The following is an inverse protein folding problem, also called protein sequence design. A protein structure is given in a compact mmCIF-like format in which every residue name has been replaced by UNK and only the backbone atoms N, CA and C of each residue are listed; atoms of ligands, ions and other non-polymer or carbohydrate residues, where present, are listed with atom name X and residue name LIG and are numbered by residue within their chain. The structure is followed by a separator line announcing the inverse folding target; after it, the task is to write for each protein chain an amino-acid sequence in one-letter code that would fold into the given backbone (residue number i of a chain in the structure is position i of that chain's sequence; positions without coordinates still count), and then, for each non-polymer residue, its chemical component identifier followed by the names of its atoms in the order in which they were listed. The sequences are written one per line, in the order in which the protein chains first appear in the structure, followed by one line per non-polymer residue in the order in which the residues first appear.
data_IF_233664721836
#
_entry.id   IF_233664721836
#
_cell.length_a   1.000
_cell.length_b   1.000
_cell.length_c   1.000
_cell.angle_alpha   90.00
_cell.angle_beta   90.00
_cell.angle_gamma   90.00
#
_symmetry.space_group_name_H-M   'P 1'
#
loop_
_entity.id
_entity.type
_entity.pdbx_description
1 polymer ?
#
# COMPACT_ATOMS: atom_id res chain seq x y z
N UNK A 1 12.72 -26.18 -31.98
CA UNK A 1 12.14 -25.99 -33.20
C UNK A 1 12.25 -24.46 -33.81
N UNK A 2 12.94 -23.44 -32.78
CA UNK A 2 13.20 -22.35 -32.91
C UNK A 2 14.74 -21.78 -34.07
N UNK A 3 15.60 -22.57 -33.91
CA UNK A 3 16.53 -23.04 -35.05
C UNK A 3 17.45 -24.45 -34.97
N UNK A 4 17.27 -24.93 -36.14
CA UNK A 4 17.92 -26.12 -36.06
C UNK A 4 19.24 -26.41 -35.78
N UNK A 5 20.49 -25.43 -35.49
CA UNK A 5 21.57 -25.35 -35.19
C UNK A 5 21.55 -26.02 -33.87
N UNK A 6 20.88 -25.11 -33.08
CA UNK A 6 20.61 -25.22 -31.56
C UNK A 6 19.93 -26.18 -31.55
N UNK A 7 19.01 -26.76 -31.77
CA UNK A 7 17.99 -28.38 -31.86
C UNK A 7 19.34 -29.40 -31.88
N UNK A 8 19.88 -29.40 -32.91
CA UNK A 8 21.35 -30.21 -33.01
C UNK A 8 21.77 -30.10 -31.77
N UNK A 9 22.65 -29.13 -31.57
CA UNK A 9 23.37 -29.46 -30.61
C UNK A 9 22.80 -29.56 -29.11
N UNK A 10 21.43 -29.49 -28.72
CA UNK A 10 20.83 -29.81 -27.66
C UNK A 10 20.78 -31.28 -27.42
N UNK A 11 20.42 -31.85 -28.99
CA UNK A 11 19.98 -32.92 -28.93
C UNK A 11 21.64 -33.95 -28.97
N UNK A 12 22.04 -33.73 -29.54
CA UNK A 12 23.71 -33.70 -28.80
C UNK A 12 24.10 -34.45 -27.34
N UNK A 13 23.76 -33.06 -26.79
CA UNK A 13 24.32 -32.80 -25.13
C UNK A 13 22.97 -33.93 -24.37
N UNK A 14 21.71 -34.51 -25.10
CA UNK A 14 21.08 -35.02 -24.13
C UNK A 14 21.15 -36.40 -24.26
N UNK A 15 21.39 -36.91 -25.60
CA UNK A 15 21.54 -38.21 -25.98
C UNK A 15 23.12 -39.03 -26.22
N UNK A 16 23.84 -38.07 -26.08
CA UNK A 16 25.39 -38.20 -26.70
C UNK A 16 26.27 -39.55 -25.74
N UNK A 17 25.74 -39.34 -24.37
CA UNK A 17 26.06 -40.42 -23.57
C UNK A 17 25.59 -42.34 -24.47
N UNK A 18 24.07 -41.87 -24.16
CA UNK A 18 23.87 -42.83 -24.83
C UNK A 18 24.07 -43.55 -26.16
N UNK A 19 24.57 -42.89 -27.05
CA UNK A 19 25.09 -43.28 -28.08
C UNK A 19 26.88 -44.07 -27.99
N UNK A 20 27.38 -42.44 -26.85
CA UNK A 20 28.31 -43.68 -26.35
C UNK A 20 28.51 -45.11 -25.90
N UNK A 21 27.21 -45.75 -25.22
CA UNK A 21 26.93 -46.89 -24.90
C UNK A 21 26.11 -47.48 -25.75
N UNK A 22 25.40 -47.10 -26.95
CA UNK A 22 25.67 -48.14 -27.93
C UNK A 22 26.69 -48.53 -28.92
N UNK A 23 27.61 -47.55 -29.02
CA UNK A 23 29.21 -48.38 -29.34
C UNK A 23 29.73 -48.82 -28.81
N UNK A 24 29.90 -48.66 -27.32
CA UNK A 24 30.25 -49.32 -26.47
C UNK A 24 30.00 -51.08 -26.63
N UNK A 25 28.50 -51.11 -26.26
CA UNK A 25 28.11 -52.04 -26.60
C UNK A 25 28.38 -53.11 -28.03
N UNK A 26 28.19 -51.89 -29.36
CA UNK A 26 28.20 -52.86 -31.11
C UNK A 26 29.77 -53.15 -30.54
N UNK A 27 30.89 -52.93 -29.84
CA UNK A 27 32.35 -52.72 -30.25
C UNK A 27 32.44 -54.10 -29.34
N UNK A 28 32.22 -54.30 -28.33
CA UNK A 28 31.70 -55.35 -27.68
C UNK A 28 31.57 -56.83 -28.24
N UNK A 29 30.09 -56.76 -28.13
CA UNK A 29 29.96 -57.60 -29.58
C UNK A 29 30.63 -57.98 -31.20
N UNK A 30 31.33 -57.05 -31.49
CA UNK A 30 32.04 -57.24 -32.74
C UNK A 30 33.72 -57.45 -32.45
N UNK A 31 34.01 -57.45 -31.05
CA UNK A 31 35.06 -58.12 -30.85
C UNK A 31 35.29 -59.05 -30.26
N UNK A 32 34.27 -59.60 -29.41
CA UNK A 32 34.41 -60.45 -28.66
C UNK A 32 35.08 -60.56 -27.30
N UNK A 33 35.47 -58.93 -27.22
CA UNK A 33 35.82 -59.11 -25.85
C UNK A 33 34.68 -58.65 -24.81
N UNK A 34 34.36 -59.33 -24.01
CA UNK A 34 33.36 -59.01 -22.85
C UNK A 34 33.54 -57.89 -21.87
N UNK A 35 34.77 -57.62 -21.92
CA UNK A 35 35.15 -56.82 -20.51
C UNK A 35 35.70 -55.05 -21.33
N UNK A 36 34.94 -55.23 -22.63
CA UNK A 36 35.34 -53.82 -23.44
C UNK A 36 34.34 -52.95 -22.84
N UNK A 37 35.16 -51.59 -22.52
CA UNK A 37 34.21 -50.52 -21.74
C UNK A 37 35.04 -49.26 -22.06
N UNK A 38 34.00 -48.42 -22.35
CA UNK A 38 34.01 -46.69 -22.94
C UNK A 38 34.56 -46.31 -21.20
N UNK A 39 35.84 -45.69 -20.92
CA UNK A 39 36.03 -44.65 -20.03
C UNK A 39 36.35 -43.55 -20.82
N UNK A 40 36.79 -42.37 -19.75
CA UNK A 40 37.01 -40.88 -20.18
C UNK A 40 37.59 -40.81 -19.39
N UNK A 41 38.98 -39.23 -19.20
CA UNK A 41 39.87 -38.67 -18.72
C UNK A 41 40.26 -37.56 -19.37
N UNK A 42 40.49 -36.84 -18.97
CA UNK A 42 41.06 -35.27 -19.51
C UNK A 42 41.74 -35.35 -20.45
N UNK A 43 42.96 -35.82 -20.44
CA UNK A 43 44.17 -36.10 -21.17
C UNK A 43 43.41 -36.86 -22.75
N UNK A 44 43.14 -37.87 -22.54
CA UNK A 44 42.81 -39.03 -23.72
C UNK A 44 41.32 -38.85 -23.94
N UNK A 45 40.40 -37.76 -23.80
CA UNK A 45 39.26 -38.18 -23.84
C UNK A 45 38.01 -39.20 -23.45
N UNK A 46 37.06 -39.83 -24.28
CA UNK A 46 36.61 -40.94 -24.45
C UNK A 46 37.83 -41.94 -24.93
N UNK A 47 37.81 -43.40 -24.44
CA UNK A 47 38.60 -44.42 -24.64
C UNK A 47 38.15 -45.93 -24.12
N UNK A 48 38.22 -46.80 -25.56
CA UNK A 48 38.14 -48.47 -25.42
C UNK A 48 39.27 -48.59 -24.01
N UNK A 49 39.22 -48.93 -23.05
CA UNK A 49 39.98 -49.92 -21.78
C UNK A 49 40.07 -51.08 -22.64
N UNK A 50 41.46 -51.38 -22.38
CA UNK A 50 41.89 -52.95 -23.18
C UNK A 50 42.70 -53.77 -21.89
N UNK A 51 42.64 -54.35 -21.43
CA UNK A 51 43.63 -55.50 -20.78
C UNK A 51 44.47 -56.07 -21.45
N UNK A 52 45.81 -56.38 -20.96
CA UNK A 52 46.74 -57.08 -21.84
C UNK A 52 46.77 -58.11 -22.16
N UNK A 53 45.62 -58.99 -21.77
CA UNK A 53 45.02 -60.27 -21.93
C UNK A 53 44.24 -60.37 -23.19
N UNK A 54 43.77 -59.51 -23.93
CA UNK A 54 42.84 -59.38 -24.68
C UNK A 54 43.35 -58.42 -25.51
N UNK A 55 44.33 -57.99 -25.77
CA UNK A 55 45.09 -57.17 -26.70
C UNK A 55 45.00 -58.32 -28.20
N UNK A 56 44.94 -59.78 -28.63
CA UNK A 56 45.07 -60.13 -29.46
C UNK A 56 43.77 -60.33 -29.94
N UNK A 57 42.37 -59.69 -29.37
CA UNK A 57 41.51 -60.16 -29.99
C UNK A 57 40.96 -58.33 -30.51
N UNK A 58 41.67 -57.30 -30.77
CA UNK A 58 41.35 -55.88 -30.87
C UNK A 58 41.48 -55.96 -32.14
N UNK A 59 39.97 -55.56 -32.88
CA UNK A 59 39.43 -55.20 -33.78
C UNK A 59 40.47 -54.11 -34.79
N UNK A 60 41.15 -54.16 -36.36
CA UNK A 60 41.69 -53.99 -36.67
C UNK A 60 41.55 -51.92 -36.79
N UNK A 61 40.42 -51.65 -36.87
CA UNK A 61 39.92 -49.99 -36.60
C UNK A 61 40.26 -49.26 -35.47
N UNK A 62 40.39 -50.38 -34.28
CA UNK A 62 40.99 -49.86 -33.65
C UNK A 62 42.42 -48.93 -33.40
N UNK A 63 42.63 -47.74 -33.00
CA UNK A 63 43.73 -46.91 -32.93
C UNK A 63 44.35 -47.20 -31.56
N UNK A 64 45.79 -46.67 -31.09
CA UNK A 64 46.36 -46.80 -29.89
C UNK A 64 46.25 -45.76 -29.49
N UNK A 65 45.54 -44.93 -28.49
CA UNK A 65 45.91 -43.86 -27.83
C UNK A 65 46.79 -43.75 -26.76
N UNK A 66 47.07 -44.95 -26.01
CA UNK A 66 47.92 -44.69 -24.50
C UNK A 66 48.31 -46.16 -24.44
N UNK A 67 49.66 -46.60 -23.74
CA UNK A 67 50.00 -47.37 -23.24
C UNK A 67 50.27 -47.33 -22.05
N UNK A 68 49.32 -48.58 -21.00
CA UNK A 68 49.96 -48.62 -19.46
C UNK A 68 50.18 -50.34 -19.10
N UNK A 69 50.65 -49.97 -17.86
CA UNK A 69 51.64 -51.18 -17.53
C UNK A 69 50.76 -52.59 -17.67
N UNK A 70 49.43 -52.75 -17.55
CA UNK A 70 48.65 -53.48 -17.58
C UNK A 70 47.29 -53.85 -18.52
N UNK A 71 47.38 -52.40 -19.35
CA UNK A 71 46.49 -52.34 -20.34
C UNK A 71 46.66 -50.93 -21.40
N UNK A 72 45.69 -50.95 -22.53
CA UNK A 72 46.11 -50.45 -23.23
C UNK A 72 44.51 -49.53 -23.58
N UNK A 73 44.48 -48.44 -24.17
CA UNK A 73 43.74 -47.39 -24.60
C UNK A 73 43.55 -47.12 -25.70
N UNK A 74 42.38 -47.51 -26.22
CA UNK A 74 42.10 -47.31 -27.85
C UNK A 74 41.26 -46.18 -28.53
N UNK A 75 41.25 -45.97 -29.60
CA UNK A 75 39.96 -45.21 -30.21
C UNK A 75 39.30 -45.39 -31.30
N UNK A 76 38.61 -45.23 -31.61
CA UNK A 76 37.83 -45.29 -32.99
C UNK A 76 37.07 -44.48 -33.69
N UNK A 77 37.08 -43.84 -34.86
CA UNK A 77 36.60 -43.18 -35.71
C UNK A 77 35.16 -42.64 -35.22
N UNK A 78 34.35 -43.68 -34.97
CA UNK A 78 33.29 -43.44 -34.43
C UNK A 78 33.39 -42.53 -33.29
N UNK A 79 33.67 -43.61 -32.16
CA UNK A 79 33.94 -42.79 -30.87
C UNK A 79 34.45 -41.18 -31.06
N UNK A 80 35.43 -41.11 -31.85
CA UNK A 80 35.61 -39.57 -31.99
C UNK A 80 35.01 -39.14 -32.62
N UNK A 81 34.33 -38.92 -33.87
CA UNK A 81 33.46 -38.14 -34.23
C UNK A 81 32.38 -37.70 -33.41
N UNK A 82 31.95 -39.05 -32.31
CA UNK A 82 30.58 -38.52 -31.58
C UNK A 82 31.18 -37.55 -30.26
N UNK A 83 32.52 -37.86 -29.98
CA UNK A 83 33.24 -36.81 -28.73
C UNK A 83 33.13 -35.70 -29.02
N UNK A 84 33.64 -35.34 -30.61
CA UNK A 84 34.10 -34.28 -31.17
C UNK A 84 32.12 -33.38 -31.06
N UNK A 85 31.39 -34.02 -31.68
CA UNK A 85 29.99 -33.13 -31.47
C UNK A 85 29.25 -32.97 -30.61
N UNK A 86 29.90 -33.26 -29.17
CA UNK A 86 29.46 -33.38 -27.61
C UNK A 86 30.66 -32.55 -27.81
N UNK A 87 31.58 -32.20 -27.66
CA UNK A 87 32.88 -31.10 -27.19
C UNK A 87 32.07 -29.83 -28.66
N UNK A 88 31.84 -29.85 -29.36
CA UNK A 88 31.28 -28.95 -30.22
C UNK A 88 29.89 -28.21 -29.78
N UNK A 89 28.82 -29.32 -29.53
CA UNK A 89 27.89 -28.79 -28.89
C UNK A 89 27.54 -28.14 -27.62
N UNK A 90 28.54 -28.77 -26.96
CA UNK A 90 29.32 -27.67 -24.99
C UNK A 90 29.86 -26.30 -25.13
N UNK A 91 30.80 -26.29 -26.49
CA UNK A 91 31.12 -24.92 -26.48
C UNK A 91 30.20 -24.06 -27.43
N UNK A 92 29.62 -24.77 -28.08
CA UNK A 92 28.87 -23.62 -29.28
C UNK A 92 27.45 -23.02 -28.98
N UNK A 93 26.48 -24.36 -28.15
CA UNK A 93 25.34 -24.50 -28.03
C UNK A 93 24.96 -22.73 -27.30
N UNK A 94 25.78 -22.73 -26.05
CA UNK A 94 25.99 -21.56 -25.29
C UNK A 94 25.37 -20.27 -25.52
N UNK A 95 26.99 -19.73 -26.97
CA UNK A 95 26.75 -18.90 -27.45
C UNK A 95 26.48 -18.99 -28.51
N UNK A 96 25.50 -19.91 -29.25
CA UNK A 96 24.44 -19.64 -29.86
C UNK A 96 23.06 -19.34 -29.68
N UNK A 97 22.57 -19.72 -28.19
CA UNK A 97 21.84 -19.35 -27.66
C UNK A 97 21.35 -17.84 -27.06
N UNK A 98 22.79 -17.61 -26.95
CA UNK A 98 22.80 -16.37 -26.35
C UNK A 98 22.68 -15.37 -28.08
N UNK A 99 23.00 -15.55 -29.22
CA UNK A 99 23.53 -14.49 -30.14
C UNK A 99 21.54 -15.07 -30.56
N UNK A 100 21.00 -16.13 -30.47
CA UNK A 100 19.54 -16.02 -30.61
C UNK A 100 18.48 -15.08 -29.68
N UNK A 101 19.21 -15.18 -28.40
CA UNK A 101 18.33 -14.07 -27.80
C UNK A 101 18.76 -12.94 -27.85
N UNK A 102 20.00 -12.36 -28.36
CA UNK A 102 20.32 -10.82 -28.46
C UNK A 102 19.47 -10.91 -29.47
N UNK A 103 19.40 -11.32 -30.75
CA UNK A 103 18.34 -11.07 -32.46
C UNK A 103 17.31 -10.98 -31.52
N UNK A 104 16.40 -11.77 -30.69
CA UNK A 104 15.00 -11.65 -30.67
C UNK A 104 14.99 -10.48 -29.49
N UNK A 105 15.54 -10.21 -28.53
CA UNK A 105 15.71 -8.96 -28.04
C UNK A 105 15.52 -7.60 -28.30
N UNK A 106 16.59 -7.77 -29.76
CA UNK A 106 16.41 -6.39 -30.93
C UNK A 106 15.74 -6.59 -31.66
N UNK A 107 14.77 -7.57 -31.95
CA UNK A 107 13.71 -7.41 -32.67
C UNK A 107 12.33 -7.01 -32.10
N UNK A 108 12.15 -7.38 -30.73
CA UNK A 108 11.18 -6.52 -29.17
C UNK A 108 11.22 -5.33 -29.33
N UNK A 109 12.64 -5.18 -28.89
CA UNK A 109 12.92 -3.59 -28.99
C UNK A 109 12.60 -2.71 -29.89
N UNK A 110 12.21 -3.17 -31.22
CA UNK A 110 11.69 -2.32 -32.27
C UNK A 110 10.18 -1.65 -31.65
N UNK A 111 9.53 -2.53 -30.83
CA UNK A 111 7.95 -2.71 -30.80
C UNK A 111 7.80 -1.94 -29.24
N UNK A 112 8.91 -1.41 -28.09
CA UNK A 112 9.02 -1.35 -27.24
C UNK A 112 8.25 -0.02 -26.89
N UNK A 113 7.80 1.05 -27.81
CA UNK A 113 7.11 2.31 -27.58
C UNK A 113 5.60 1.31 -27.95
N UNK A 114 4.87 0.71 -28.67
CA UNK A 114 3.68 0.32 -28.85
C UNK A 114 3.50 -0.74 -27.38
N UNK A 115 4.60 -1.68 -27.04
CA UNK A 115 4.47 -2.29 -26.16
C UNK A 115 3.62 -1.51 -24.77
N UNK A 116 4.80 -0.26 -24.46
CA UNK A 116 4.68 0.47 -23.34
C UNK A 116 3.00 1.17 -23.35
N UNK A 117 2.56 1.84 -24.68
CA UNK A 117 1.27 2.47 -24.66
C UNK A 117 0.50 0.96 -24.94
N UNK A 118 0.43 -0.10 -25.24
CA UNK A 118 -0.32 -0.62 -24.94
C UNK A 118 -0.46 -1.63 -22.70
N UNK A 119 0.29 -1.51 -22.22
CA UNK A 119 0.43 -1.66 -21.34
C UNK A 119 -0.28 -0.88 -20.10
N UNK A 120 0.42 0.38 -20.35
CA UNK A 120 -0.54 1.78 -20.26
C UNK A 120 -2.24 1.47 -20.27
N UNK A 121 -2.21 1.57 -21.40
CA UNK A 121 -4.04 0.87 -21.97
C UNK A 121 -4.61 0.02 -20.88
N UNK A 122 -3.94 -0.68 -20.86
CA UNK A 122 -4.07 -2.39 -19.77
C UNK A 122 -4.07 -1.69 -18.22
N UNK A 123 -3.15 -1.32 -17.86
CA UNK A 123 -3.29 -0.71 -16.86
C UNK A 123 -4.31 0.42 -16.32
N UNK A 124 -4.86 1.12 -17.12
CA UNK A 124 -5.90 1.95 -17.34
C UNK A 124 -7.15 1.71 -17.25
N UNK A 125 -7.37 0.74 -17.77
CA UNK A 125 -8.79 -0.01 -17.44
C UNK A 125 -8.66 -1.28 -16.70
N UNK A 126 -7.67 -1.71 -15.87
CA UNK A 126 -7.50 -2.61 -14.77
C UNK A 126 -8.09 -1.71 -13.74
N UNK A 127 -7.64 -0.25 -14.00
CA UNK A 127 -7.82 0.85 -12.37
C UNK A 127 -9.15 1.04 -12.52
N UNK A 128 -9.92 1.68 -13.71
CA UNK A 128 -11.12 1.79 -14.22
C UNK A 128 -11.86 0.85 -14.02
N UNK A 129 -12.02 -0.06 -14.08
CA UNK A 129 -13.02 -1.49 -13.81
C UNK A 129 -12.81 -2.15 -12.42
N UNK A 130 -11.56 -1.99 -11.54
CA UNK A 130 -11.34 -1.93 -9.70
C UNK A 130 -12.25 -1.05 -9.45
N UNK A 131 -11.99 0.19 -9.58
CA UNK A 131 -13.03 1.35 -8.90
C UNK A 131 -14.55 1.18 -9.44
N UNK A 132 -14.68 0.76 -10.40
CA UNK A 132 -15.93 0.55 -10.81
C UNK A 132 -16.72 -0.50 -10.17
N UNK A 133 -16.25 -1.68 -9.58
CA UNK A 133 -17.16 -2.65 -8.80
C UNK A 133 -17.04 -2.39 -7.56
N UNK A 134 -15.97 -1.49 -6.96
CA UNK A 134 -15.57 -1.07 -5.41
C UNK A 134 -16.92 -0.11 -5.21
N UNK A 135 -17.08 0.72 -6.53
CA UNK A 135 -18.11 1.51 -6.50
C UNK A 135 -19.74 1.22 -6.66
N UNK A 136 -19.78 -0.13 -7.21
CA UNK A 136 -21.05 -0.86 -6.91
C UNK A 136 -20.86 -1.59 -5.50
N UNK A 137 -20.11 -2.19 -5.22
CA UNK A 137 -20.62 -3.04 -4.05
C UNK A 137 -19.89 -2.08 -2.86
N UNK A 138 -20.30 -1.10 -2.54
CA UNK A 138 -20.10 -0.25 -1.67
C UNK A 138 -20.85 1.21 -1.83
N UNK A 139 -21.45 0.90 -3.00
CA UNK A 139 -23.02 1.82 -2.72
C UNK A 139 -21.95 3.36 -3.22
N UNK A 140 -21.03 3.35 -3.84
CA UNK A 140 -20.60 4.93 -4.03
C UNK A 140 -21.44 6.18 -4.91
N UNK A 141 -21.39 6.88 -4.77
CA UNK A 141 -21.68 7.92 -6.35
C UNK A 141 -20.49 8.71 -6.53
N UNK A 142 -20.75 9.44 -7.67
CA UNK A 142 -20.17 10.41 -8.82
C UNK A 142 -19.68 11.42 -8.09
N UNK A 143 -18.85 11.79 -7.58
CA UNK A 143 -18.67 13.34 -7.13
C UNK A 143 -18.70 14.27 -7.96
N UNK A 144 -19.07 15.41 -7.51
CA UNK A 144 -18.85 16.62 -8.60
C UNK A 144 -17.75 17.27 -7.83
N UNK A 145 -17.33 18.10 -8.97
CA UNK A 145 -16.02 19.45 -8.48
C UNK A 145 -16.49 20.80 -9.38
N UNK A 146 -16.54 21.46 -8.05
CA UNK A 146 -16.66 23.37 -8.17
C UNK A 146 -15.40 24.14 -8.49
N UNK A 147 -15.74 25.00 -9.23
CA UNK A 147 -14.83 26.29 -8.96
C UNK A 147 -14.63 27.22 -7.94
N UNK A 148 -15.79 26.78 -7.14
CA UNK A 148 -16.16 27.62 -5.81
C UNK A 148 -15.44 26.54 -4.51
N UNK A 149 -15.32 27.33 -3.64
CA UNK A 149 -14.32 26.86 -2.30
C UNK A 149 -15.80 25.87 -1.52
N UNK A 150 -17.57 25.49 -2.06
CA UNK A 150 -18.11 24.75 -1.29
C UNK A 150 -17.67 23.98 -1.27
N UNK A 151 -18.28 22.94 0.08
CA UNK A 151 -18.69 21.46 0.23
C UNK A 151 -19.81 21.72 0.86
N UNK A 152 -20.49 20.75 0.01
CA UNK A 152 -21.81 20.15 -0.16
C UNK A 152 -21.72 18.38 -0.21
N UNK A 153 -21.58 17.66 1.24
CA UNK A 153 -21.63 16.28 0.97
C UNK A 153 -22.60 16.08 1.35
N UNK A 154 -23.96 14.82 1.16
CA UNK A 154 -25.25 14.62 1.87
C UNK A 154 -25.04 13.17 2.21
N UNK A 155 -24.99 12.74 3.67
CA UNK A 155 -25.45 11.32 4.07
C UNK A 155 -23.84 10.71 3.69
N UNK A 156 -22.93 11.61 4.07
CA UNK A 156 -21.54 11.22 4.19
C UNK A 156 -21.14 9.84 4.43
N UNK A 157 -20.34 9.06 4.22
CA UNK A 157 -19.93 7.80 5.00
C UNK A 157 -18.55 8.02 5.12
N UNK A 158 -17.91 7.09 6.03
CA UNK A 158 -16.39 6.92 6.39
C UNK A 158 -16.08 5.43 5.51
N UNK A 159 -15.75 5.21 4.35
CA UNK A 159 -15.70 3.94 3.37
C UNK A 159 -15.03 2.51 4.33
N UNK A 160 -13.92 3.35 5.34
CA UNK A 160 -13.54 2.11 6.36
C UNK A 160 -14.52 2.22 7.61
N UNK A 161 -14.44 2.89 7.93
CA UNK A 161 -15.61 2.75 9.63
C UNK A 161 -16.68 2.07 9.17
N UNK A 162 -17.38 2.42 8.27
CA UNK A 162 -18.68 1.58 7.73
C UNK A 162 -18.48 0.24 7.52
N UNK A 163 -17.38 -0.56 6.73
CA UNK A 163 -17.28 -1.72 6.48
C UNK A 163 -16.65 -2.25 7.69
N UNK A 164 -16.00 -1.92 8.92
CA UNK A 164 -15.79 -2.49 9.74
C UNK A 164 -16.98 -2.68 11.31
N UNK A 165 -17.87 -1.73 10.70
CA UNK A 165 -19.12 -1.63 11.82
C UNK A 165 -20.45 -2.12 11.05
N UNK A 166 -20.33 -2.29 10.42
CA UNK A 166 -21.41 -2.52 8.62
C UNK A 166 -22.65 -1.85 9.10
N UNK A 167 -22.93 -1.68 7.62
CA UNK A 167 -23.47 -0.07 6.92
C UNK A 167 -25.03 0.31 7.74
N UNK A 168 -25.32 -1.16 8.28
CA UNK A 168 -26.46 -0.78 9.40
C UNK A 168 -26.44 0.58 10.66
N UNK A 169 -25.12 -0.59 11.05
CA UNK A 169 -24.84 0.20 12.13
C UNK A 169 -24.52 1.76 11.89
N UNK A 170 -23.52 2.33 11.19
CA UNK A 170 -22.66 3.61 10.40
C UNK A 170 -24.39 4.84 10.44
N UNK A 171 -23.93 6.04 11.16
CA UNK A 171 -24.89 6.67 10.72
C UNK A 171 -24.11 8.00 10.12
N UNK A 172 -24.83 7.84 8.92
CA UNK A 172 -24.07 8.67 7.61
C UNK A 172 -24.24 10.50 8.35
N UNK A 173 -23.22 11.29 8.04
CA UNK A 173 -23.70 12.63 8.43
C UNK A 173 -22.83 13.13 7.30
N UNK A 174 -23.66 14.48 6.66
CA UNK A 174 -24.05 15.80 5.75
C UNK A 174 -23.05 16.91 6.40
N UNK A 175 -22.11 17.00 5.21
CA UNK A 175 -21.09 18.22 5.45
C UNK A 175 -21.31 19.55 4.51
N UNK A 176 -22.05 20.30 5.28
CA UNK A 176 -22.07 21.51 4.28
C UNK A 176 -21.43 22.44 4.72
N UNK A 177 -20.49 23.09 4.08
CA UNK A 177 -19.74 24.34 3.81
C UNK A 177 -19.87 24.80 2.82
N UNK A 178 -20.55 26.32 3.20
CA UNK A 178 -20.66 27.26 2.11
C UNK A 178 -19.71 27.82 1.52
N UNK A 179 -19.21 28.96 0.57
CA UNK A 179 -18.54 29.76 0.10
C UNK A 179 -18.37 30.28 1.10
N UNK A 180 -18.99 31.18 1.97
CA UNK A 180 -18.64 32.38 3.07
C UNK A 180 -18.50 31.21 4.79
N UNK A 181 -18.86 30.08 4.46
CA UNK A 181 -18.14 29.49 5.84
C UNK A 181 -16.40 28.66 5.65
N UNK A 182 -15.87 29.06 6.37
CA UNK A 182 -14.23 28.23 5.91
C UNK A 182 -13.91 27.62 7.12
N UNK A 183 -14.61 27.88 8.36
CA UNK A 183 -14.41 26.79 9.34
C UNK A 183 -15.52 26.60 10.44
N UNK A 184 -15.89 25.04 10.39
CA UNK A 184 -16.67 24.31 11.47
C UNK A 184 -15.68 24.12 12.74
N UNK A 185 -16.63 24.64 13.76
CA UNK A 185 -15.83 24.50 15.26
C UNK A 185 -16.55 23.52 15.49
N UNK A 186 -16.05 21.85 16.00
CA UNK A 186 -17.23 20.86 16.11
C UNK A 186 -16.61 20.69 17.94
N UNK A 187 -18.20 20.92 18.70
CA UNK A 187 -18.17 20.60 19.83
C UNK A 187 -18.73 19.20 20.26
N UNK A 188 -19.00 18.40 21.61
CA UNK A 188 -19.34 17.02 21.95
C UNK A 188 -18.32 16.84 22.65
N UNK A 189 -18.77 15.55 23.62
CA UNK A 189 -18.33 14.72 23.86
C UNK A 189 -17.07 13.93 23.29
N UNK A 190 -16.08 13.18 24.11
CA UNK A 190 -14.97 12.43 23.63
C UNK A 190 -15.79 10.83 23.38
N UNK A 191 -15.09 10.56 22.22
CA UNK A 191 -16.15 9.11 21.66
C UNK A 191 -17.43 9.71 20.99
N UNK A 192 -17.80 10.40 20.96
CA UNK A 192 -19.34 10.67 20.17
C UNK A 192 -19.15 10.33 18.53
N UNK A 193 -18.07 10.73 18.02
CA UNK A 193 -17.81 10.44 16.66
C UNK A 193 -17.21 12.02 16.41
N UNK A 194 -16.91 12.90 16.75
CA UNK A 194 -15.93 13.85 16.27
C UNK A 194 -14.84 13.24 15.58
N UNK A 195 -13.94 12.72 15.28
CA UNK A 195 -13.28 12.65 14.80
C UNK A 195 -13.20 11.87 13.57
N UNK A 196 -14.35 10.52 13.43
CA UNK A 196 -14.85 9.72 12.57
C UNK A 196 -15.54 10.85 11.72
N UNK A 197 -16.13 12.23 11.71
CA UNK A 197 -16.39 13.06 11.09
C UNK A 197 -15.32 13.82 9.92
N UNK A 198 -14.63 14.31 10.97
CA UNK A 198 -13.35 14.94 10.19
C UNK A 198 -12.80 13.94 9.12
N UNK A 199 -12.10 12.53 9.56
CA UNK A 199 -11.52 11.44 8.60
C UNK A 199 -12.45 11.11 7.39
N UNK A 200 -13.96 11.62 7.86
CA UNK A 200 -14.93 11.14 6.52
C UNK A 200 -14.67 12.03 5.55
N UNK A 201 -14.59 13.61 5.97
CA UNK A 201 -14.05 14.69 4.94
C UNK A 201 -13.01 14.16 3.96
N UNK A 202 -11.52 13.84 4.86
CA UNK A 202 -10.57 13.84 4.31
C UNK A 202 -10.54 13.00 3.34
N UNK A 203 -11.11 11.51 3.45
CA UNK A 203 -11.17 10.16 2.85
C UNK A 203 -12.09 10.55 1.85
N UNK A 204 -13.11 11.03 1.78
CA UNK A 204 -14.17 11.64 0.16
C UNK A 204 -13.09 12.47 -0.47
N UNK A 205 -12.54 13.35 0.11
CA UNK A 205 -11.88 14.33 -0.50
C UNK A 205 -10.50 13.49 -1.13
N UNK A 206 -10.10 12.87 -0.62
CA UNK A 206 -8.73 11.92 -1.63
C UNK A 206 -9.16 11.05 -2.31
N UNK A 207 -10.83 10.50 -2.34
CA UNK A 207 -11.25 9.50 -3.39
C UNK A 207 -12.13 9.82 -4.33
N UNK A 208 -12.32 11.37 -4.04
CA UNK A 208 -13.01 12.10 -5.57
C UNK A 208 -11.08 12.63 -6.13
N UNK A 209 -10.11 13.31 -5.55
CA UNK A 209 -9.49 13.67 -5.68
C UNK A 209 -8.29 12.39 -7.12
N UNK A 210 -8.33 11.75 -6.35
CA UNK A 210 -8.00 10.47 -7.38
C UNK A 210 -9.07 9.38 -8.33
N UNK A 211 -10.10 9.74 -8.72
CA UNK A 211 -11.10 9.69 -9.72
C UNK A 211 -11.64 8.52 -9.22
N UNK A 212 -11.88 7.91 -7.74
CA UNK A 212 -12.67 7.25 -7.29
C UNK A 212 -14.21 7.98 -6.84
N UNK A 213 -15.18 7.03 -7.09
CA UNK A 213 -16.67 7.65 -6.55
C UNK A 213 -16.62 7.47 -4.70
N UNK A 214 -17.09 8.16 -4.31
CA UNK A 214 -17.37 8.55 -2.99
C UNK A 214 -18.59 8.08 -2.13
N UNK A 215 -18.24 7.65 -0.64
CA UNK A 215 -19.74 7.22 -0.17
C UNK A 215 -20.48 8.24 0.52
N UNK A 216 -21.65 8.84 0.02
CA UNK A 216 -22.30 9.66 0.05
C UNK A 216 -23.78 10.05 -0.83
N UNK A 217 -24.81 10.14 -0.66
CA UNK A 217 -26.08 10.44 -1.63
C UNK A 217 -25.86 11.72 -2.56
N UNK A 218 -25.08 12.28 -2.18
CA UNK A 218 -24.67 12.96 -3.17
C UNK A 218 -23.10 14.38 -2.79
N UNK A 219 -22.47 14.81 -3.46
CA UNK A 219 -21.15 14.64 -2.91
C UNK A 219 -20.93 16.06 -4.13
N UNK A 220 -20.38 17.37 -3.42
CA UNK A 220 -19.79 18.55 -4.24
C UNK A 220 -18.59 18.87 -3.79
N UNK A 221 -17.57 19.27 -3.96
CA UNK A 221 -16.06 19.52 -3.51
C UNK A 221 -15.68 20.70 -3.94
N UNK A 222 -14.24 21.31 -3.68
CA UNK A 222 -13.37 21.43 -4.42
C UNK A 222 -12.42 21.08 -4.93
N UNK A 223 -11.22 21.11 -5.25
CA UNK A 223 -10.13 20.94 -5.61
C UNK A 223 -9.51 21.12 -4.21
N UNK A 224 -9.03 20.51 -3.48
CA UNK A 224 -7.79 20.31 -2.71
C UNK A 224 -6.35 20.38 -2.97
N UNK A 225 -5.33 21.26 -2.81
CA UNK A 225 -4.08 21.45 -2.82
C UNK A 225 -3.53 20.33 -2.04
N UNK A 226 -3.84 20.48 -0.84
CA UNK A 226 -3.46 20.15 0.50
C UNK A 226 -4.27 19.69 1.57
N UNK A 227 -3.83 18.50 2.13
CA UNK A 227 -4.69 18.12 3.44
C UNK A 227 -3.96 18.17 4.52
N UNK A 228 -4.19 18.81 5.34
CA UNK A 228 -2.82 19.04 7.07
C UNK A 228 -4.30 18.12 7.92
N UNK A 229 -3.72 17.58 8.79
CA UNK A 229 -4.35 16.45 9.70
C UNK A 229 -3.58 16.92 11.08
N UNK A 230 -4.71 17.13 12.30
CA UNK A 230 -3.94 16.36 13.56
C UNK A 230 -5.08 15.66 13.73
N UNK A 231 -4.79 14.52 13.98
CA UNK A 231 -5.90 14.05 14.63
C UNK A 231 -5.48 12.71 15.40
N UNK A 232 -5.99 12.59 16.41
CA UNK A 232 -6.16 11.40 17.14
C UNK A 232 -4.33 12.20 18.28
N UNK A 233 -3.84 11.05 19.23
CA UNK A 233 -2.46 10.93 19.70
C UNK A 233 -1.45 10.38 19.78
N UNK A 234 -0.29 10.73 18.74
CA UNK A 234 0.45 9.41 18.63
C UNK A 234 1.79 10.07 19.96
N UNK A 235 2.20 9.36 20.40
CA UNK A 235 3.38 9.16 21.08
C UNK A 235 4.33 8.81 20.36
N UNK A 236 4.97 9.70 19.93
CA UNK A 236 6.44 9.34 18.82
C UNK A 236 7.60 9.27 20.66
N UNK A 237 7.36 7.82 21.13
CA UNK A 237 8.30 7.29 21.91
C UNK A 237 9.89 7.35 21.81
N UNK A 238 10.33 7.17 19.70
CA UNK A 238 11.29 7.19 19.41
C UNK A 238 11.95 8.47 19.53
N UNK A 239 11.29 9.82 19.20
CA UNK A 239 12.15 11.09 19.08
C UNK A 239 12.39 11.38 20.07
N UNK A 240 11.88 11.11 21.68
CA UNK A 240 11.70 12.00 22.48
C UNK A 240 11.23 13.28 23.09
N UNK A 241 10.38 13.46 21.82
CA UNK A 241 9.52 14.77 21.80
C UNK A 241 8.05 14.46 22.73
N UNK A 242 7.81 15.41 23.34
CA UNK A 242 6.38 14.97 24.19
C UNK A 242 5.09 15.33 22.69
N UNK A 243 4.16 15.32 23.47
CA UNK A 243 2.75 14.73 22.43
C UNK A 243 2.45 16.29 21.90
N UNK A 244 2.60 16.90 22.95
CA UNK A 244 2.01 18.22 22.87
C UNK A 244 3.36 19.34 21.85
N UNK A 245 4.43 18.79 22.00
CA UNK A 245 5.67 19.32 21.02
C UNK A 245 5.10 18.56 19.59
N UNK A 246 5.16 17.29 19.52
CA UNK A 246 4.15 16.79 18.04
C UNK A 246 3.25 17.77 17.49
N UNK A 247 2.49 17.52 18.17
CA UNK A 247 1.17 18.94 18.11
C UNK A 247 1.32 19.80 17.66
N UNK A 248 2.38 20.95 17.98
CA UNK A 248 2.79 22.52 18.01
C UNK A 248 3.33 22.28 16.32
N UNK A 249 4.39 21.25 16.02
CA UNK A 249 4.96 20.99 15.21
C UNK A 249 3.99 20.73 13.52
N UNK A 250 2.99 19.67 13.74
CA UNK A 250 2.19 19.42 12.85
C UNK A 250 1.23 20.88 12.80
N UNK A 251 0.73 21.18 13.68
CA UNK A 251 0.02 22.34 13.72
C UNK A 251 0.95 23.75 12.88
N UNK A 252 2.10 23.66 13.10
CA UNK A 252 3.10 24.99 12.78
C UNK A 252 2.97 24.63 10.74
N UNK A 253 3.36 23.30 11.02
CA UNK A 253 3.76 22.42 9.52
C UNK A 253 2.39 23.33 8.34
N UNK A 254 1.03 22.92 9.40
CA UNK A 254 -0.14 23.12 8.48
C UNK A 254 -0.35 24.96 8.14
N UNK A 255 -0.22 25.92 9.24
CA UNK A 255 0.11 27.23 9.07
C UNK A 255 1.35 27.97 8.13
N UNK A 256 2.33 27.10 8.27
CA UNK A 256 3.14 27.56 7.10
C UNK A 256 2.59 27.12 5.92
N UNK A 257 2.26 26.48 5.06
CA UNK A 257 1.92 25.67 4.23
C UNK A 257 0.53 25.72 3.59
N UNK A 258 -0.52 25.93 4.08
CA UNK A 258 -1.70 25.70 4.05
C UNK A 258 -1.88 27.33 2.73
N UNK A 259 -2.78 26.66 2.00
CA UNK A 259 -3.54 28.06 1.34
C UNK A 259 -4.81 28.26 1.39
N UNK A 260 -5.83 28.92 1.12
CA UNK A 260 -6.93 29.28 0.69
C UNK A 260 -7.52 27.62 -0.33
N UNK A 261 -6.67 26.74 -0.83
CA UNK A 261 -7.30 25.76 -1.25
C UNK A 261 -6.95 24.48 -0.61
N UNK A 262 -6.35 24.77 0.15
CA UNK A 262 -6.26 23.67 1.42
C UNK A 262 -7.35 23.15 2.61
N UNK A 263 -6.98 21.68 2.81
CA UNK A 263 -8.25 21.40 3.83
C UNK A 263 -7.47 21.44 5.36
N UNK A 264 -8.34 21.84 6.22
CA UNK A 264 -6.87 21.40 7.93
C UNK A 264 -7.97 20.77 8.33
N UNK A 265 -7.19 19.78 9.50
CA UNK A 265 -8.36 18.95 10.07
C UNK A 265 -7.49 19.08 11.54
N UNK A 266 -8.18 19.78 12.50
CA UNK A 266 -7.10 20.17 14.07
C UNK A 266 -8.50 19.38 14.81
N UNK A 267 -7.88 18.44 15.62
CA UNK A 267 -8.84 17.50 16.54
C UNK A 267 -7.86 17.62 17.98
N UNK A 268 -9.06 18.46 18.67
CA UNK A 268 -8.58 18.88 20.10
C UNK A 268 -7.26 19.34 20.29
N UNK A 269 -6.98 20.26 19.55
CA UNK A 269 -5.89 20.77 19.24
C UNK A 269 -5.54 21.94 21.03
N UNK A 270 -4.32 21.72 21.00
CA UNK A 270 -4.02 22.39 22.81
C UNK A 270 -4.08 21.66 24.47
N UNK A 271 -4.66 20.17 23.98
CA UNK A 271 -4.72 19.32 25.19
C UNK A 271 -3.43 18.85 26.12
N UNK A 272 -2.56 18.63 25.29
CA UNK A 272 -1.11 18.14 25.86
C UNK A 272 -0.91 19.38 26.78
N UNK A 273 -1.10 20.65 27.21
CA UNK A 273 -0.61 21.38 27.99
C UNK A 273 -1.28 21.79 29.02
N UNK A 274 -0.97 23.10 29.76
CA UNK A 274 -2.42 23.54 30.80
C UNK A 274 -3.42 24.30 29.91
N UNK A 275 -4.25 23.92 30.50
CA UNK A 275 -6.13 24.34 30.09
C UNK A 275 -6.10 25.52 29.45
N UNK A 276 -5.01 27.10 30.25
CA UNK A 276 -5.57 28.69 29.71
C UNK A 276 -4.74 28.32 28.32
N UNK A 277 -3.46 28.03 28.38
CA UNK A 277 -2.36 27.83 27.41
C UNK A 277 -2.77 27.15 26.09
N UNK A 278 -3.81 26.02 26.76
CA UNK A 278 -4.08 25.39 25.21
C UNK A 278 -5.04 25.95 24.83
N UNK A 279 -6.10 26.51 25.51
CA UNK A 279 -7.39 27.47 25.17
C UNK A 279 -6.39 28.54 24.29
N UNK A 280 -5.90 29.57 25.07
CA UNK A 280 -5.42 30.58 24.17
C UNK A 280 -4.62 29.72 22.55
N UNK A 281 -4.12 29.36 22.70
CA UNK A 281 -3.17 28.54 21.08
C UNK A 281 -4.23 28.29 20.46
N UNK A 282 -5.31 27.59 20.63
CA UNK A 282 -6.42 27.32 20.06
C UNK A 282 -7.05 27.90 19.16
N UNK A 283 -7.68 29.06 20.17
CA UNK A 283 -8.01 30.18 19.85
C UNK A 283 -7.11 31.44 18.59
N UNK A 284 -6.23 31.39 19.32
CA UNK A 284 -5.63 31.96 18.20
C UNK A 284 -5.46 31.27 17.05
N UNK A 285 -4.64 29.79 16.97
CA UNK A 285 -4.76 29.30 15.35
C UNK A 285 -5.79 29.20 15.04
N UNK A 286 -7.15 29.06 14.73
CA UNK A 286 -8.52 29.19 14.52
C UNK A 286 -8.07 30.51 14.26
N UNK A 287 -8.15 31.89 14.75
CA UNK A 287 -8.15 33.13 14.77
C UNK A 287 -6.92 33.46 13.34
N UNK A 288 -6.17 32.95 13.08
CA UNK A 288 -4.97 33.17 12.32
C UNK A 288 -4.89 32.93 10.94
N UNK A 289 -5.78 31.05 11.09
CA UNK A 289 -6.31 30.48 9.70
C UNK A 289 -7.17 31.16 9.07
N UNK A 290 -8.24 31.82 10.28
CA UNK A 290 -9.71 32.78 9.46
C UNK A 290 -9.35 33.38 8.91
N UNK A 291 -8.22 34.46 9.12
CA UNK A 291 -7.89 35.98 8.96
C UNK A 291 -6.73 35.56 8.03
N UNK A 292 -5.88 34.67 7.65
CA UNK A 292 -4.51 34.91 7.00
C UNK A 292 -4.67 33.79 6.34
N UNK A 293 -5.11 32.89 5.99
CA UNK A 293 -5.17 31.47 5.40
C UNK A 293 -6.31 31.24 4.48
N UNK A 294 -7.70 31.23 5.19
CA UNK A 294 -8.91 31.11 4.51
C UNK A 294 -8.90 30.14 3.97
N UNK A 295 -8.19 29.02 4.15
CA UNK A 295 -8.36 27.36 3.94
C UNK A 295 -9.99 26.74 4.40
N UNK A 296 -10.69 25.71 4.20
CA UNK A 296 -11.75 25.19 4.62
C UNK A 296 -10.59 24.08 5.69
N UNK A 297 -11.72 24.23 7.00
CA UNK A 297 -10.95 24.43 8.16
C UNK A 297 -12.24 23.31 9.14
N UNK A 298 -11.89 21.82 10.07
CA UNK A 298 -12.51 21.71 10.59
C UNK A 298 -11.86 21.78 12.05
N UNK A 299 -12.13 22.13 12.81
CA UNK A 299 -11.43 22.34 14.01
C UNK A 299 -12.48 21.28 15.50
N UNK A 300 -12.33 20.31 15.64
CA UNK A 300 -12.83 19.75 17.05
C UNK A 300 -12.42 20.17 18.22
N UNK A 301 -13.22 20.69 18.88
CA UNK A 301 -11.90 20.72 20.11
C UNK A 301 -13.28 20.40 21.61
N UNK A 302 -12.77 20.47 22.93
CA UNK A 302 -13.59 20.63 24.16
C UNK A 302 -13.27 21.32 24.94
N UNK A 303 -12.33 22.71 24.41
CA UNK A 303 -12.93 23.98 24.84
C UNK A 303 -14.17 24.57 24.52
N UNK A 304 -15.16 24.66 25.60
CA UNK A 304 -16.68 24.95 24.67
C UNK A 304 -16.44 26.60 24.87
N UNK A 305 -15.90 27.42 25.40
CA UNK A 305 -15.73 28.84 25.85
C UNK A 305 -14.95 29.25 24.32
N UNK A 306 -14.62 28.79 23.31
CA UNK A 306 -14.45 28.81 21.92
C UNK A 306 -15.47 28.67 20.93
N UNK A 307 -16.57 28.74 21.31
CA UNK A 307 -17.80 28.28 20.58
C UNK A 307 -18.39 29.65 20.55
N UNK A 308 -17.49 30.42 21.74
CA UNK A 308 -18.01 32.00 21.28
C UNK A 308 -17.30 33.02 19.60
N UNK A 309 -16.45 32.42 19.40
CA UNK A 309 -15.87 32.57 18.08
C UNK A 309 -16.76 33.09 16.87
N UNK A 310 -17.82 32.26 16.91
CA UNK A 310 -18.84 32.60 16.19
C UNK A 310 -19.42 33.97 15.81
N UNK A 311 -19.73 34.77 17.14
CA UNK A 311 -19.86 36.11 17.22
C UNK A 311 -18.88 37.02 16.45
N UNK A 312 -17.69 36.65 16.18
CA UNK A 312 -16.95 37.47 16.24
C UNK A 312 -15.52 37.12 14.69
N UNK A 313 -15.73 35.90 14.68
CA UNK A 313 -15.51 35.26 13.45
C UNK A 313 -16.45 34.81 12.19
N UNK A 314 -16.75 36.22 11.17
CA UNK A 314 -17.46 35.72 10.29
C UNK A 314 -17.76 34.63 9.18
N UNK A 315 -16.48 34.06 9.25
CA UNK A 315 -16.94 32.38 8.33
C UNK A 315 -16.34 31.54 9.22
N UNK A 316 -16.78 31.70 10.28
CA UNK A 316 -16.77 30.43 11.25
C UNK A 316 -18.17 29.95 11.71
N UNK A 317 -18.71 28.62 11.99
CA UNK A 317 -19.90 28.27 12.40
C UNK A 317 -19.72 27.09 13.35
N UNK A 318 -20.05 27.10 14.25
CA UNK A 318 -20.33 25.75 15.58
C UNK A 318 -21.00 24.94 14.75
N UNK A 319 -20.97 23.62 14.84
CA UNK A 319 -21.64 22.45 14.98
C UNK A 319 -21.28 21.22 15.92
N UNK A 320 -22.11 20.10 16.90
CA UNK A 320 -22.31 19.57 17.79
C UNK A 320 -22.54 17.94 17.23
N UNK A 321 -22.17 17.19 18.48
CA UNK A 321 -22.29 15.48 17.97
C UNK A 321 -23.65 15.93 18.47
N UNK A 322 -24.81 15.45 18.46
CA UNK A 322 -26.43 15.53 18.97
C UNK A 322 -26.47 14.24 19.76
N UNK A 323 -26.81 14.73 21.01
CA UNK A 323 -26.90 13.01 22.20
C UNK A 323 -28.66 13.90 22.24
N UNK A 324 -28.87 12.29 23.44
CA UNK A 324 -30.34 11.91 24.05
C UNK A 324 -30.47 11.96 24.83
N UNK A 325 -30.57 12.84 25.60
CA UNK A 325 -31.04 12.41 27.53
C UNK A 325 -32.25 11.61 27.41
N UNK A 326 -32.80 10.88 27.96
CA UNK A 326 -33.42 10.15 28.62
C UNK A 326 -33.33 9.89 29.71
N UNK A 327 -34.59 9.81 30.78
CA UNK A 327 -34.48 9.56 31.83
C UNK A 327 -32.98 9.36 33.00
N UNK A 328 -32.28 10.62 32.75
CA UNK A 328 -30.76 10.63 33.60
C UNK A 328 -29.66 9.98 32.64
N UNK A 329 -30.26 9.43 31.37
CA UNK A 329 -29.59 8.80 30.70
C UNK A 329 -28.93 9.03 29.46
N UNK A 330 -27.66 9.23 29.05
CA UNK A 330 -27.41 9.96 27.76
C UNK A 330 -27.04 9.23 26.78
N UNK A 331 -27.37 9.19 25.96
CA UNK A 331 -27.41 8.53 24.62
C UNK A 331 -26.40 9.53 23.22
N UNK A 332 -25.65 8.49 23.10
CA UNK A 332 -24.74 9.42 21.78
C UNK A 332 -25.13 9.44 20.33
N UNK A 333 -25.73 10.29 19.32
CA UNK A 333 -26.51 9.89 18.40
C UNK A 333 -25.50 9.83 16.87
N UNK A 334 -24.49 10.24 17.08
CA UNK A 334 -23.17 9.87 16.12
C UNK A 334 -23.62 10.94 15.22
N UNK A 335 -24.33 11.68 15.18
CA UNK A 335 -24.74 12.79 14.46
C UNK A 335 -24.62 14.24 14.51
N UNK A 336 -24.11 14.65 13.45
CA UNK A 336 -23.87 16.51 13.70
C UNK A 336 -24.78 17.13 13.18
N UNK A 337 -25.19 18.15 14.12
CA UNK A 337 -25.86 19.27 13.78
C UNK A 337 -25.54 20.64 13.91
N UNK A 338 -26.04 21.73 13.15
CA UNK A 338 -26.00 22.99 13.37
C UNK A 338 -25.87 23.39 15.07
N UNK A 339 -25.05 24.59 15.44
CA UNK A 339 -24.65 25.04 16.87
C UNK A 339 -24.16 24.43 17.59
N UNK A 340 -23.55 25.35 19.57
CA UNK A 340 -22.66 24.56 19.97
C UNK A 340 -23.23 23.43 20.68
N UNK A 341 -22.49 22.85 21.40
CA UNK A 341 -23.22 21.62 22.08
C UNK A 341 -23.61 22.37 23.00
N UNK A 342 -24.46 21.58 24.18
CA UNK A 342 -25.20 22.63 25.53
C UNK A 342 -24.12 22.22 26.41
N UNK A 343 -23.72 21.16 26.84
CA UNK A 343 -22.84 21.19 27.76
C UNK A 343 -21.63 19.80 27.60
N UNK A 344 -20.62 19.75 28.46
CA UNK A 344 -19.55 18.14 28.29
C UNK A 344 -20.19 17.53 29.10
N UNK A 345 -20.06 15.94 28.85
CA UNK A 345 -20.99 14.83 29.14
C UNK A 345 -20.04 13.84 29.95
N UNK A 346 -18.81 14.08 30.62
CA UNK A 346 -17.37 13.59 31.32
C UNK A 346 -17.72 12.59 32.23
N UNK A 347 -19.28 13.30 32.99
CA UNK A 347 -19.32 12.40 34.19
C UNK A 347 -20.42 11.19 33.73
N UNK A 348 -21.22 12.10 32.76
CA UNK A 348 -21.72 10.59 31.84
C UNK A 348 -21.04 9.32 31.14
N UNK A 349 -19.79 10.33 30.87
CA UNK A 349 -18.83 8.99 30.34
C UNK A 349 -18.18 8.20 31.08
N UNK A 350 -18.24 8.69 32.20
CA UNK A 350 -17.41 8.45 33.65
C UNK A 350 -18.40 6.92 34.64
N UNK A 351 -20.06 7.50 34.51
CA UNK A 351 -20.92 6.65 34.70
C UNK A 351 -21.07 4.85 33.72
N UNK A 352 -20.79 5.39 32.46
CA UNK A 352 -21.09 4.76 31.24
C UNK A 352 -19.81 3.25 31.62
N UNK A 353 -18.70 3.58 31.98
CA UNK A 353 -17.27 3.61 32.20
C UNK A 353 -17.51 2.65 33.77
N UNK A 354 -18.87 2.69 34.85
CA UNK A 354 -19.08 1.80 35.97
C UNK A 354 -18.25 2.68 36.87
N UNK A 355 -17.89 4.00 36.54
CA UNK A 355 -17.66 4.20 38.36
C UNK A 355 -18.62 4.46 39.29
N UNK A 356 -18.28 4.44 40.59
CA UNK A 356 -18.88 4.21 42.19
C UNK A 356 -19.62 5.47 41.87
N UNK A 357 -21.57 5.40 42.28
CA UNK A 357 -22.67 6.58 42.15
C UNK A 357 -22.33 7.42 43.19
N UNK A 358 -21.37 7.23 44.32
CA UNK A 358 -20.95 8.48 45.22
C UNK A 358 -19.96 9.23 44.98
N UNK A 359 -19.13 8.52 43.59
CA UNK A 359 -17.94 9.25 43.30
C UNK A 359 -18.54 10.62 42.19
N UNK A 360 -19.54 9.60 41.24
CA UNK A 360 -20.34 10.16 40.35
C UNK A 360 -20.82 11.71 40.78
N UNK A 361 -22.03 11.41 41.97
CA UNK A 361 -23.02 12.53 42.76
C UNK A 361 -21.08 13.90 43.24
N UNK A 362 -20.35 13.33 43.39
CA UNK A 362 -19.12 14.35 44.52
C UNK A 362 -18.81 15.03 43.51
N UNK A 363 -18.40 14.11 42.09
CA UNK A 363 -17.56 14.90 40.69
C UNK A 363 -19.20 16.06 40.35
N UNK A 364 -19.95 15.53 40.09
CA UNK A 364 -20.92 16.38 39.81
C UNK A 364 -21.56 17.91 40.98
N UNK A 365 -21.47 17.90 42.35
CA UNK A 365 -21.36 18.41 43.49
C UNK A 365 -20.03 19.99 42.53
N UNK A 366 -18.93 18.99 42.67
CA UNK A 366 -17.68 19.83 42.41
C UNK A 366 -17.71 21.01 40.88
N UNK A 367 -18.22 20.03 40.02
CA UNK A 367 -18.27 20.38 38.87
C UNK A 367 -19.34 21.99 38.72
N UNK A 368 -20.29 20.81 39.66
CA UNK A 368 -21.59 22.70 39.88
C UNK A 368 -20.69 23.74 40.34
N UNK A 369 -19.42 23.16 41.29
CA UNK A 369 -19.19 24.53 42.61
C UNK A 369 -18.14 25.36 41.50
N UNK A 370 -17.25 24.58 40.01
CA UNK A 370 -16.45 25.46 39.62
C UNK A 370 -17.29 25.91 38.26
N UNK A 371 -18.28 25.42 37.96
CA UNK A 371 -18.89 26.31 36.99
C UNK A 371 -19.65 27.74 37.66
N UNK A 372 -20.02 27.30 38.28
CA UNK A 372 -20.54 28.54 39.41
C UNK A 372 -19.10 29.90 39.94
N UNK A 373 -17.76 29.12 39.66
CA UNK A 373 -17.20 30.27 40.33
C UNK A 373 -16.28 30.69 38.76
N UNK A 374 -16.56 30.01 37.33
CA UNK A 374 -16.05 30.47 36.19
C UNK A 374 -17.03 31.68 35.27
N UNK A 375 -18.16 32.43 36.21
CA UNK A 375 -19.14 33.37 35.98
C UNK A 375 -18.57 34.70 36.60
#
# INVERSE_FOLDING_TARGET
GFDETLDKYRRVLREGTSWIAEIEAKERENSGISTLKIDYNKKDGYYFHVTNSQLGNVPAHFFRKATLKNSERFGTEELARIEGEMLEAREKSASLEYEIFMRIREEVGKYIQRLQALAQGIATVDVLQGLAVVAENQHLIRPEFGQDSRIDIQKGRHAVVEKVMGAQTYIPNSIQMGEDTSIQLITGPNMSGKSTYMRQLAMTAVMAQLGSYVPAERAHLPIFDAIFTRIGAADDLVSGQSTFMVEMMEANNAIAHATEKSLILFDELGRGTATYDGMALAQSIIEYIHEHIGAKTLFATHYHELTSLEASLEHLVNVHVATLEQNGQVTFLHKIEPGPADKSYGIHVAKIAGLPADLLARADAILTQLESQGQ
#
